data_IF_787058914812
#
_entry.id   IF_787058914812
#
_cell.length_a   1.000
_cell.length_b   1.000
_cell.length_c   1.000
_cell.angle_alpha   90.00
_cell.angle_beta   90.00
_cell.angle_gamma   90.00
#
_symmetry.space_group_name_H-M   'P 1'
#
loop_
_entity.id
_entity.type
_entity.pdbx_description
1 polymer ?
#
# COMPACT_ATOMS: atom_id res chain seq x y z
N UNK A 1 -12.86 23.22 -9.03
CA UNK A 1 -11.68 22.59 -10.23
C UNK A 1 -11.02 21.24 -8.97
N UNK A 2 -11.29 20.02 -9.34
CA UNK A 2 -11.42 18.94 -8.44
C UNK A 2 -9.56 18.55 -8.62
N UNK A 3 -8.89 19.13 -7.53
CA UNK A 3 -7.37 18.88 -7.32
C UNK A 3 -7.43 17.55 -6.45
N UNK A 4 -7.69 16.65 -6.46
CA UNK A 4 -7.35 15.16 -5.95
C UNK A 4 -6.11 14.28 -6.94
N UNK A 5 -5.03 14.18 -5.76
CA UNK A 5 -5.02 13.87 -4.97
C UNK A 5 -4.39 12.25 -5.39
N UNK A 6 -3.20 12.21 -6.40
CA UNK A 6 -2.39 11.33 -6.97
C UNK A 6 -1.68 10.38 -5.78
N UNK A 7 -1.71 10.75 -4.73
CA UNK A 7 -0.67 10.51 -3.66
C UNK A 7 -1.44 9.70 -2.91
N UNK A 8 -2.59 9.09 -2.40
CA UNK A 8 -3.56 8.24 -1.79
C UNK A 8 -3.31 6.94 -2.72
N UNK A 9 -3.75 7.10 -3.90
CA UNK A 9 -4.30 5.70 -4.82
C UNK A 9 -3.10 4.77 -4.80
N UNK A 10 -1.77 5.19 -4.75
CA UNK A 10 -0.67 4.48 -4.94
C UNK A 10 -0.31 3.39 -3.46
N UNK A 11 -0.51 4.26 -2.44
CA UNK A 11 -0.69 3.93 -1.15
C UNK A 11 -1.88 2.72 -0.61
N UNK A 12 -3.02 3.07 -1.32
CA UNK A 12 -4.10 2.29 -1.22
C UNK A 12 -4.60 1.22 -2.16
N UNK A 13 -4.01 0.91 -3.06
CA UNK A 13 -3.52 0.06 -3.89
C UNK A 13 -2.57 -0.88 -3.76
N UNK A 14 -1.36 -0.44 -2.78
CA UNK A 14 -0.56 -1.35 -2.38
C UNK A 14 -0.99 -2.07 -0.78
N UNK A 15 -1.96 -1.42 0.03
CA UNK A 15 -2.53 -1.62 1.11
C UNK A 15 -3.59 -2.67 0.43
N UNK A 16 -4.09 -2.52 -0.34
CA UNK A 16 -5.56 -3.16 -0.94
C UNK A 16 -4.52 -4.75 -1.52
N UNK A 17 -3.54 -4.86 -2.34
CA UNK A 17 -3.28 -5.64 -3.10
C UNK A 17 -2.14 -6.67 -2.15
N UNK A 18 -1.91 -6.10 -0.91
CA UNK A 18 -1.66 -7.00 -0.01
C UNK A 18 -2.14 -7.22 0.83
N UNK A 19 -3.31 -6.53 1.51
CA UNK A 19 -4.50 -7.31 1.97
C UNK A 19 -5.41 -8.61 1.47
N UNK A 20 -4.98 -8.51 -0.29
CA UNK A 20 -5.91 -9.70 -0.98
C UNK A 20 -5.39 -10.41 -0.75
N UNK A 21 -3.84 -10.42 -1.13
CA UNK A 21 -3.04 -11.74 -0.75
C UNK A 21 -2.64 -12.52 0.67
N UNK A 22 -2.60 -11.45 1.56
CA UNK A 22 -2.79 -12.14 2.58
C UNK A 22 -3.74 -13.03 3.35
N UNK A 23 -5.33 -12.48 2.60
CA UNK A 23 -6.72 -12.98 2.81
C UNK A 23 -6.40 -14.36 1.88
N UNK A 24 -6.14 -14.34 0.73
CA UNK A 24 -5.84 -15.79 0.39
C UNK A 24 -4.88 -16.40 0.78
N UNK A 25 -4.16 -16.53 1.67
CA UNK A 25 -3.39 -17.50 2.71
C UNK A 25 -4.07 -18.50 3.69
N UNK A 26 -5.05 -17.49 3.98
CA UNK A 26 -6.37 -18.11 4.68
C UNK A 26 -7.54 -18.94 3.97
N UNK A 27 -8.02 -17.96 3.30
CA UNK A 27 -9.30 -18.80 2.46
C UNK A 27 -8.72 -20.16 1.89
N UNK A 28 -7.82 -20.40 1.23
CA UNK A 28 -7.20 -21.40 0.23
C UNK A 28 -6.25 -22.26 1.16
N UNK A 29 -6.23 -23.04 2.29
CA UNK A 29 -5.68 -23.67 2.89
C UNK A 29 -4.79 -24.58 2.76
N UNK A 30 -5.58 -25.73 1.47
CA UNK A 30 -4.90 -26.73 0.91
C UNK A 30 -4.04 -26.13 -0.34
N UNK A 31 -3.73 -25.10 -1.00
CA UNK A 31 -3.65 -24.58 -2.07
C UNK A 31 -1.77 -24.99 -1.56
N UNK A 32 -1.46 -25.75 -2.79
CA UNK A 32 0.39 -25.61 -2.41
C UNK A 32 0.90 -24.36 -2.29
N UNK A 33 0.59 -23.30 -3.68
CA UNK A 33 1.28 -22.57 -3.64
C UNK A 33 0.96 -21.04 -2.75
N UNK A 34 -0.09 -21.14 -1.36
CA UNK A 34 -0.57 -20.69 -0.65
C UNK A 34 0.38 -20.15 0.36
N UNK A 35 1.82 -19.97 0.06
CA UNK A 35 3.02 -19.50 0.93
C UNK A 35 3.96 -18.71 -0.14
N UNK A 36 3.03 -18.58 -1.19
CA UNK A 36 3.66 -17.50 -2.36
C UNK A 36 2.95 -16.04 -1.83
N UNK A 37 1.46 -16.32 -1.06
CA UNK A 37 0.64 -15.24 -1.07
C UNK A 37 0.95 -14.38 0.21
N UNK A 38 2.17 -15.10 1.11
CA UNK A 38 3.15 -14.13 2.21
C UNK A 38 3.37 -13.29 1.63
N UNK A 39 3.98 -13.44 0.17
CA UNK A 39 4.80 -12.27 -0.18
C UNK A 39 3.79 -10.70 -0.31
N UNK A 40 2.30 -10.12 0.26
CA UNK A 40 1.76 -9.66 0.60
C UNK A 40 1.62 -8.77 1.31
N UNK A 41 2.77 -9.80 2.57
CA UNK A 41 3.22 -8.65 4.08
C UNK A 41 4.03 -7.60 3.65
N UNK A 42 4.73 -7.73 1.94
CA UNK A 42 5.92 -6.81 1.66
C UNK A 42 5.18 -5.15 0.78
N UNK A 43 4.24 -5.46 0.00
CA UNK A 43 3.22 -4.74 -0.18
C UNK A 43 2.00 -3.67 0.92
N UNK A 44 2.04 -4.64 1.84
CA UNK A 44 1.21 -4.22 3.02
C UNK A 44 2.26 -3.19 4.08
N UNK A 45 3.23 -3.76 4.52
CA UNK A 45 4.30 -3.10 4.82
C UNK A 45 4.79 -1.76 4.31
N UNK A 46 4.81 -2.22 3.39
CA UNK A 46 5.57 -0.65 2.43
C UNK A 46 4.44 0.61 2.33
N UNK A 47 3.17 0.04 2.21
CA UNK A 47 2.10 0.98 2.19
C UNK A 47 1.47 1.21 3.42
N UNK A 48 2.23 0.45 4.36
CA UNK A 48 1.67 1.09 6.09
C UNK A 48 2.48 1.69 6.21
N UNK A 49 3.81 1.78 6.18
CA UNK A 49 5.05 2.13 7.18
C UNK A 49 5.35 3.84 6.12
N UNK A 50 4.53 3.97 5.17
CA UNK A 50 4.28 5.45 4.23
C UNK A 50 5.26 5.81 3.20
N UNK A 51 6.60 4.67 3.71
CA UNK A 51 7.56 5.45 2.18
C UNK A 51 7.06 4.84 0.73
N UNK A 52 6.48 5.64 0.70
CA UNK A 52 6.34 5.96 -0.80
C UNK A 52 7.46 6.62 -1.74
N UNK A 53 8.49 6.01 -1.83
CA UNK A 53 9.58 6.53 -2.67
C UNK A 53 9.58 7.44 -4.12
N UNK A 54 8.03 7.60 -4.66
CA UNK A 54 7.70 7.87 -5.62
C UNK A 54 7.27 9.68 -5.23
N UNK A 55 6.59 9.60 -4.19
CA UNK A 55 6.10 10.89 -3.75
C UNK A 55 7.70 11.58 -3.20
N UNK A 56 8.10 11.11 -2.23
CA UNK A 56 9.86 11.63 -1.34
C UNK A 56 10.47 11.59 -2.61
N UNK A 57 10.62 10.89 -3.90
CA UNK A 57 11.43 11.86 -5.07
C UNK A 57 10.65 13.08 -5.76
N UNK A 58 9.26 12.98 -5.65
CA UNK A 58 9.08 14.17 -6.65
C UNK A 58 8.38 15.22 -5.89
N UNK A 59 9.34 15.53 -4.24
CA UNK A 59 8.78 16.35 -3.41
C UNK A 59 7.79 16.97 -3.24
N UNK A 60 6.39 15.99 -2.99
CA UNK A 60 5.51 16.47 -2.62
C UNK A 60 5.03 16.02 -1.04
N UNK A 61 5.54 16.70 -0.21
CA UNK A 61 5.60 16.69 1.28
C UNK A 61 4.26 16.76 1.67
N UNK A 62 3.55 15.59 1.63
CA UNK A 62 1.75 15.78 2.42
C UNK A 62 2.45 16.50 4.45
N UNK A 63 3.77 16.46 4.69
CA UNK A 63 3.17 16.96 6.34
C UNK A 63 1.81 18.49 5.97
N UNK A 64 1.33 18.56 6.25
CA UNK A 64 -0.02 19.27 7.02
C UNK A 64 0.94 20.38 7.14
N UNK A 65 0.79 21.45 6.80
CA UNK A 65 1.47 23.18 7.01
C UNK A 65 0.13 23.45 7.65
N UNK A 66 0.86 23.35 9.41
CA UNK A 66 -0.45 23.76 9.69
C UNK A 66 -0.58 25.43 9.44
N UNK A 67 -2.08 25.59 9.00
CA UNK A 67 -2.33 26.88 8.56
C UNK A 67 -2.80 27.45 9.97
N UNK A 68 -1.83 28.51 10.86
CA UNK A 68 -2.39 29.41 12.01
C UNK A 68 -2.61 28.36 12.79
#
# INVERSE_FOLDING_TARGET
MFKTNVGGIDRVLRIVAGLVLLAMFFVYPDASWRYFTLIGIIPLFTGLFGTCPLYSMMGLSTCPVKKT
#
